data_IF_928069986640
#
_entry.id   IF_928069986640
#
_cell.length_a   1.000
_cell.length_b   1.000
_cell.length_c   1.000
_cell.angle_alpha   90.00
_cell.angle_beta   90.00
_cell.angle_gamma   90.00
#
_symmetry.space_group_name_H-M   'P 1'
#
loop_
_entity.id
_entity.type
_entity.pdbx_description
1 polymer ?
#
# COMPACT_ATOMS: atom_id res chain seq x y z
N UNK A 1 -65.77 -55.66 31.73
CA UNK A 1 -65.08 -54.33 31.38
C UNK A 1 -63.73 -54.90 31.84
N UNK A 2 -63.39 -55.41 30.84
CA UNK A 2 -61.62 -55.73 30.84
C UNK A 2 -60.25 -55.15 31.11
N UNK A 3 -59.43 -56.24 31.83
CA UNK A 3 -58.32 -55.48 32.04
C UNK A 3 -57.32 -55.42 30.87
N UNK A 4 -57.43 -54.06 30.46
CA UNK A 4 -56.36 -54.22 29.51
C UNK A 4 -55.00 -54.81 30.08
N UNK A 5 -54.35 -56.07 29.56
CA UNK A 5 -53.55 -56.31 29.15
C UNK A 5 -52.28 -55.25 28.65
N UNK A 6 -51.40 -54.63 29.13
CA UNK A 6 -50.52 -53.53 29.11
C UNK A 6 -49.92 -54.61 27.87
N UNK A 7 -49.98 -54.24 26.95
CA UNK A 7 -49.04 -54.99 25.08
C UNK A 7 -47.85 -54.33 25.83
N UNK A 8 -46.97 -55.67 26.47
CA UNK A 8 -45.25 -55.65 26.98
C UNK A 8 -45.04 -55.57 25.28
N UNK A 9 -44.89 -54.04 24.92
CA UNK A 9 -44.31 -53.87 23.64
C UNK A 9 -42.74 -54.93 23.81
N UNK A 10 -42.59 -55.63 22.74
CA UNK A 10 -41.18 -56.07 22.47
C UNK A 10 -40.09 -54.89 22.54
N UNK A 11 -39.16 -54.69 23.62
CA UNK A 11 -37.62 -54.11 23.52
C UNK A 11 -37.17 -54.80 22.31
N UNK A 12 -37.28 -54.22 21.66
CA UNK A 12 -36.06 -54.85 20.38
C UNK A 12 -34.39 -54.93 20.84
N UNK A 13 -34.32 -55.95 21.49
CA UNK A 13 -33.29 -55.80 22.14
C UNK A 13 -32.08 -56.30 21.44
N UNK A 14 -32.21 -55.72 20.23
CA UNK A 14 -30.62 -56.01 19.40
C UNK A 14 -29.83 -54.46 19.86
N UNK A 15 -28.37 -55.04 20.22
CA UNK A 15 -27.46 -54.15 20.15
C UNK A 15 -26.60 -54.04 18.94
N UNK A 16 -26.29 -52.90 18.24
CA UNK A 16 -25.09 -52.81 17.31
C UNK A 16 -24.09 -53.34 17.48
N UNK A 17 -23.70 -54.08 16.44
CA UNK A 17 -22.55 -55.26 16.16
C UNK A 17 -21.33 -54.40 15.91
N UNK A 18 -20.48 -53.74 16.44
CA UNK A 18 -19.23 -53.33 15.71
C UNK A 18 -18.51 -54.37 14.93
N UNK A 19 -17.01 -54.18 14.33
CA UNK A 19 -16.12 -54.91 13.39
C UNK A 19 -15.20 -56.11 14.55
N UNK A 20 -15.76 -55.70 15.83
CA UNK A 20 -15.65 -56.45 17.13
C UNK A 20 -16.48 -56.88 17.63
N UNK A 21 -17.63 -56.86 18.27
CA UNK A 21 -18.42 -56.88 19.30
C UNK A 21 -19.68 -56.42 19.25
N UNK A 22 -20.45 -56.16 20.49
CA UNK A 22 -21.10 -55.02 20.75
C UNK A 22 -21.33 -53.77 20.96
N UNK A 23 -21.70 -52.73 20.19
CA UNK A 23 -21.58 -51.44 20.81
C UNK A 23 -21.52 -51.26 22.36
N UNK A 24 -20.12 -51.33 23.04
CA UNK A 24 -20.70 -50.83 24.62
C UNK A 24 -20.93 -50.05 25.23
N UNK A 25 -20.91 -48.45 24.60
CA UNK A 25 -21.64 -47.56 25.06
C UNK A 25 -23.65 -48.08 25.08
N UNK A 26 -24.17 -48.85 24.37
CA UNK A 26 -25.44 -49.07 24.50
C UNK A 26 -25.92 -50.31 25.21
N UNK A 27 -24.51 -51.36 25.44
CA UNK A 27 -24.80 -52.27 26.62
C UNK A 27 -24.58 -51.62 27.85
N UNK A 28 -23.90 -50.68 28.14
CA UNK A 28 -23.63 -49.96 29.51
C UNK A 28 -24.85 -49.52 30.02
N UNK A 29 -25.68 -48.68 28.52
CA UNK A 29 -26.95 -47.92 28.79
C UNK A 29 -27.86 -48.39 29.47
N UNK A 30 -28.08 -49.70 28.68
CA UNK A 30 -29.29 -50.54 28.88
C UNK A 30 -29.03 -51.48 30.50
N UNK A 31 -28.28 -51.92 30.78
CA UNK A 31 -27.33 -52.45 32.43
C UNK A 31 -27.79 -51.29 32.83
N UNK A 32 -27.72 -50.12 32.27
CA UNK A 32 -27.70 -49.12 34.25
C UNK A 32 -29.45 -48.76 33.71
N UNK A 33 -29.96 -48.65 32.87
CA UNK A 33 -31.78 -49.11 32.78
C UNK A 33 -32.17 -50.06 33.28
N UNK A 34 -31.80 -51.38 33.18
CA UNK A 34 -31.99 -52.75 33.80
C UNK A 34 -31.86 -52.69 35.41
N UNK A 35 -30.62 -52.22 35.99
CA UNK A 35 -30.24 -51.96 37.07
C UNK A 35 -31.15 -50.97 38.12
N UNK A 36 -31.78 -49.64 37.19
CA UNK A 36 -33.11 -48.56 37.33
C UNK A 36 -34.16 -49.41 37.49
N UNK A 37 -34.41 -50.18 36.68
CA UNK A 37 -35.74 -50.91 37.03
C UNK A 37 -35.60 -52.32 38.16
N UNK A 38 -34.51 -52.77 38.32
CA UNK A 38 -34.88 -53.46 39.32
C UNK A 38 -34.78 -52.97 40.68
N UNK A 39 -34.17 -51.52 40.84
CA UNK A 39 -34.10 -50.48 41.79
C UNK A 39 -35.63 -50.61 42.23
N UNK A 40 -35.90 -50.12 41.11
CA UNK A 40 -37.63 -49.71 41.04
C UNK A 40 -38.61 -51.06 41.67
N UNK A 41 -38.31 -52.20 41.08
CA UNK A 41 -39.26 -53.18 41.48
C UNK A 41 -38.85 -53.64 42.97
N UNK A 42 -38.04 -53.39 43.11
CA UNK A 42 -37.34 -54.04 44.40
C UNK A 42 -38.03 -52.83 45.70
N UNK A 43 -38.09 -51.75 45.20
CA UNK A 43 -38.62 -50.69 46.10
C UNK A 43 -40.35 -50.56 46.88
N UNK A 44 -40.84 -51.09 45.15
CA UNK A 44 -42.24 -51.30 45.27
C UNK A 44 -42.76 -52.69 45.60
N UNK A 45 -42.02 -54.12 45.54
CA UNK A 45 -41.87 -55.07 46.45
C UNK A 45 -41.54 -54.82 47.90
N UNK A 46 -40.77 -53.86 49.03
CA UNK A 46 -40.63 -53.59 49.73
C UNK A 46 -41.84 -52.64 50.10
N UNK A 47 -42.21 -51.90 49.59
CA UNK A 47 -43.82 -51.15 49.67
C UNK A 47 -44.84 -52.04 50.21
N UNK A 48 -45.24 -53.07 49.06
CA UNK A 48 -46.27 -53.96 48.98
C UNK A 48 -46.14 -54.66 50.32
N UNK A 49 -44.45 -55.47 50.43
CA UNK A 49 -44.45 -56.35 51.66
C UNK A 49 -44.46 -55.46 53.32
N UNK A 50 -44.66 -54.02 53.35
CA UNK A 50 -44.78 -53.12 54.27
C UNK A 50 -46.10 -53.19 54.37
N UNK A 51 -47.15 -52.85 53.16
CA UNK A 51 -48.31 -52.81 53.28
C UNK A 51 -48.93 -54.39 54.04
N UNK A 52 -48.94 -55.19 53.24
CA UNK A 52 -48.61 -56.39 53.65
C UNK A 52 -49.17 -56.82 55.53
N UNK A 53 -47.70 -56.25 55.88
CA UNK A 53 -47.54 -56.52 57.00
C UNK A 53 -48.57 -55.93 57.79
N UNK A 54 -49.20 -54.18 57.53
CA UNK A 54 -49.65 -53.73 58.18
C UNK A 54 -50.67 -54.31 58.41
N UNK A 55 -51.73 -54.36 57.17
CA UNK A 55 -52.86 -55.22 56.70
C UNK A 55 -53.32 -56.36 57.88
N UNK A 56 -52.34 -57.41 58.05
CA UNK A 56 -52.03 -58.29 59.18
C UNK A 56 -52.37 -57.87 60.24
N UNK A 57 -51.27 -56.64 60.76
CA UNK A 57 -51.30 -56.30 62.00
C UNK A 57 -53.00 -55.73 62.32
N UNK A 58 -53.86 -55.20 61.59
CA UNK A 58 -54.71 -54.41 61.39
C UNK A 58 -55.84 -55.74 62.01
N UNK A 59 -55.71 -56.43 61.07
CA UNK A 59 -56.76 -57.90 60.82
C UNK A 59 -56.25 -58.47 62.68
N UNK A 60 -55.26 -58.70 62.69
CA UNK A 60 -54.96 -58.81 64.29
C UNK A 60 -55.31 -58.30 65.60
N UNK A 61 -55.67 -57.39 65.06
CA UNK A 61 -56.05 -56.35 66.27
C UNK A 61 -57.54 -56.40 66.09
N UNK A 62 -57.71 -56.13 65.01
CA UNK A 62 -59.80 -56.73 65.24
C UNK A 62 -60.06 -57.75 65.84
N UNK A 63 -59.33 -58.80 65.10
CA UNK A 63 -59.78 -60.44 65.84
C UNK A 63 -59.48 -60.27 67.25
N UNK A 64 -58.43 -59.27 67.76
CA UNK A 64 -58.64 -59.44 69.24
C UNK A 64 -59.95 -58.55 69.82
N UNK A 65 -60.01 -57.44 69.33
CA UNK A 65 -60.78 -56.53 69.73
C UNK A 65 -62.61 -57.41 69.63
N UNK A 66 -62.58 -58.61 68.49
CA UNK A 66 -63.91 -58.97 68.70
C UNK A 66 -63.95 -60.40 69.50
N UNK A 67 -62.89 -61.13 69.69
CA UNK A 67 -62.34 -61.68 71.06
C UNK A 67 -62.62 -60.72 72.50
N UNK A 68 -62.31 -60.18 72.63
CA UNK A 68 -62.58 -58.79 73.67
C UNK A 68 -63.86 -58.66 74.12
N UNK A 69 -64.47 -57.88 73.06
CA UNK A 69 -66.21 -57.72 72.63
C UNK A 69 -67.30 -59.23 72.92
N UNK A 70 -66.78 -60.08 72.54
CA UNK A 70 -66.85 -61.44 72.78
C UNK A 70 -67.30 -61.82 74.22
N UNK A 71 -66.40 -62.08 74.40
CA UNK A 71 -65.54 -61.89 76.01
C UNK A 71 -66.54 -61.42 77.43
N UNK A 72 -66.93 -59.53 76.70
CA UNK A 72 -67.17 -58.70 77.16
C UNK A 72 -68.82 -59.40 77.39
N UNK A 73 -69.45 -59.38 76.40
CA UNK A 73 -71.09 -60.27 76.20
C UNK A 73 -71.22 -61.20 77.02
N UNK A 74 -70.19 -62.15 76.88
CA UNK A 74 -70.64 -63.40 77.62
C UNK A 74 -70.55 -62.57 78.73
N UNK A 75 -69.39 -62.26 79.65
CA UNK A 75 -69.71 -61.59 81.24
C UNK A 75 -71.00 -61.07 81.94
N UNK A 76 -71.21 -59.79 80.60
CA UNK A 76 -72.50 -58.89 80.88
C UNK A 76 -73.87 -60.30 81.04
N UNK A 77 -73.59 -61.22 80.25
CA UNK A 77 -74.91 -61.91 80.42
C UNK A 77 -74.60 -62.97 81.69
N UNK A 78 -73.67 -63.49 81.82
CA UNK A 78 -73.45 -64.23 83.11
C UNK A 78 -73.59 -63.24 84.54
N UNK A 79 -73.72 -62.06 84.47
CA UNK A 79 -73.50 -61.34 86.04
C UNK A 79 -75.00 -60.57 86.05
N UNK A 80 -75.93 -60.47 85.00
CA UNK A 80 -77.21 -59.95 85.38
C UNK A 80 -78.25 -60.94 86.00
N UNK A 81 -77.94 -60.78 87.44
CA UNK A 81 -78.89 -61.21 88.43
C UNK A 81 -79.43 -60.08 89.38
N UNK A 82 -79.96 -58.72 88.88
CA UNK A 82 -81.08 -57.92 89.58
C UNK A 82 -81.45 -57.03 88.72
N UNK A 83 -82.47 -57.00 87.90
CA UNK A 83 -83.02 -56.16 87.48
C UNK A 83 -84.31 -55.08 87.91
N UNK A 84 -84.57 -55.06 88.79
CA UNK A 84 -85.67 -53.95 89.12
C UNK A 84 -84.94 -52.61 89.32
N UNK A 85 -84.52 -52.53 90.30
CA UNK A 85 -84.37 -51.00 90.82
C UNK A 85 -82.63 -50.64 90.11
N UNK A 86 -82.04 -51.39 90.09
CA UNK A 86 -80.47 -50.91 89.61
C UNK A 86 -80.92 -50.78 88.02
N UNK A 87 -81.34 -51.31 87.24
CA UNK A 87 -81.97 -50.76 86.13
C UNK A 87 -82.32 -49.51 85.81
N UNK A 88 -83.44 -48.69 86.83
CA UNK A 88 -84.21 -47.69 86.76
C UNK A 88 -82.98 -46.70 87.32
N UNK A 89 -82.50 -46.66 88.33
CA UNK A 89 -81.12 -45.68 88.27
C UNK A 89 -80.33 -45.61 86.87
N UNK A 90 -79.62 -46.81 86.79
CA UNK A 90 -78.92 -46.90 85.48
C UNK A 90 -79.37 -45.55 84.26
N UNK A 91 -80.60 -46.11 83.73
CA UNK A 91 -81.30 -45.42 83.17
C UNK A 91 -81.70 -43.68 82.97
N UNK A 92 -82.02 -43.21 84.47
CA UNK A 92 -81.61 -41.60 85.28
C UNK A 92 -80.20 -41.45 85.02
N UNK A 93 -79.15 -42.25 85.47
CA UNK A 93 -77.88 -41.66 85.47
C UNK A 93 -77.57 -41.61 83.58
N UNK A 94 -77.61 -42.74 82.73
CA UNK A 94 -77.89 -42.57 81.28
C UNK A 94 -78.12 -41.13 80.61
N UNK A 95 -79.55 -41.20 80.99
CA UNK A 95 -80.28 -39.76 80.23
C UNK A 95 -79.55 -38.76 81.52
N UNK A 96 -79.17 -38.53 82.30
CA UNK A 96 -78.63 -37.18 82.94
C UNK A 96 -77.04 -36.97 82.09
N UNK A 97 -76.35 -38.62 81.91
CA UNK A 97 -75.08 -38.35 81.47
C UNK A 97 -75.07 -38.14 79.81
N UNK A 98 -76.73 -38.92 78.46
CA UNK A 98 -76.66 -37.66 77.62
C UNK A 98 -76.80 -36.71 77.83
N UNK A 99 -77.77 -35.58 78.74
CA UNK A 99 -78.31 -34.09 78.98
C UNK A 99 -76.37 -33.97 79.26
N UNK A 100 -75.69 -34.60 79.94
CA UNK A 100 -74.67 -33.22 80.26
C UNK A 100 -73.68 -33.63 79.41
N UNK A 101 -73.44 -34.64 78.11
CA UNK A 101 -72.92 -34.83 76.83
C UNK A 101 -73.52 -33.95 75.88
N UNK A 102 -74.55 -33.78 75.99
CA UNK A 102 -75.19 -32.80 74.87
C UNK A 102 -74.99 -31.10 75.62
N UNK A 103 -75.12 -30.68 76.67
CA UNK A 103 -74.63 -29.80 76.70
C UNK A 103 -73.07 -29.42 76.85
N UNK A 104 -72.31 -30.23 77.24
CA UNK A 104 -71.02 -30.23 76.67
C UNK A 104 -70.62 -30.39 75.11
N UNK A 105 -71.47 -30.89 74.76
CA UNK A 105 -71.06 -30.33 73.10
C UNK A 105 -71.39 -29.48 72.63
N UNK A 106 -72.74 -29.08 72.89
CA UNK A 106 -73.00 -27.49 72.33
C UNK A 106 -72.27 -26.14 73.06
N UNK A 107 -71.51 -26.60 74.48
CA UNK A 107 -70.40 -25.56 74.39
C UNK A 107 -69.23 -25.84 73.96
N UNK A 108 -68.51 -26.90 73.46
CA UNK A 108 -67.83 -27.26 72.71
C UNK A 108 -67.70 -26.36 71.18
N UNK A 109 -68.80 -26.53 70.64
CA UNK A 109 -69.37 -26.06 69.10
C UNK A 109 -68.93 -24.46 69.07
N UNK A 110 -69.89 -23.69 70.71
CA UNK A 110 -69.56 -22.09 70.90
C UNK A 110 -68.33 -22.17 71.11
N UNK A 111 -67.18 -22.33 71.91
CA UNK A 111 -66.14 -22.17 71.63
C UNK A 111 -65.34 -22.16 70.92
N UNK A 112 -65.43 -23.57 69.96
CA UNK A 112 -64.79 -23.72 68.53
C UNK A 112 -65.69 -22.59 67.20
N UNK A 113 -66.66 -21.81 67.12
CA UNK A 113 -66.85 -21.17 66.72
C UNK A 113 -66.75 -20.12 66.83
N UNK A 114 -66.15 -19.60 68.22
CA UNK A 114 -65.79 -18.15 68.68
C UNK A 114 -64.56 -17.87 68.41
N UNK A 115 -63.28 -19.50 68.36
CA UNK A 115 -62.23 -19.68 68.24
C UNK A 115 -62.19 -19.58 66.51
N UNK A 116 -62.66 -20.01 65.67
CA UNK A 116 -62.77 -19.86 63.85
C UNK A 116 -63.20 -18.59 64.26
N UNK A 117 -63.63 -17.71 64.51
CA UNK A 117 -64.51 -16.43 64.13
C UNK A 117 -63.05 -15.52 64.72
N UNK A 118 -62.42 -15.27 65.98
CA UNK A 118 -61.27 -14.64 66.09
C UNK A 118 -59.68 -15.14 65.60
N UNK A 119 -59.49 -16.08 64.68
CA UNK A 119 -58.83 -16.67 64.28
C UNK A 119 -59.33 -16.33 62.15
N UNK A 120 -60.45 -16.37 61.99
CA UNK A 120 -60.31 -15.44 60.55
C UNK A 120 -60.20 -13.96 61.05
N UNK A 121 -60.75 -13.35 61.91
CA UNK A 121 -60.31 -11.50 62.15
C UNK A 121 -58.92 -11.63 62.15
N UNK A 122 -57.98 -12.06 62.88
CA UNK A 122 -56.97 -12.26 62.73
C UNK A 122 -55.82 -12.58 61.52
N UNK A 123 -56.43 -13.35 60.38
CA UNK A 123 -55.73 -13.95 59.41
C UNK A 123 -56.23 -12.92 58.44
N UNK A 124 -57.37 -12.21 58.50
CA UNK A 124 -58.06 -10.81 57.77
C UNK A 124 -57.05 -9.61 58.14
N UNK A 125 -56.56 -9.71 59.27
CA UNK A 125 -55.74 -8.67 59.85
C UNK A 125 -54.68 -8.72 58.92
N UNK A 126 -53.83 -9.75 59.14
CA UNK A 126 -52.43 -10.06 58.56
C UNK A 126 -52.33 -9.72 57.26
N UNK A 127 -53.19 -10.47 56.71
CA UNK A 127 -53.23 -10.42 55.12
C UNK A 127 -53.65 -9.00 54.67
N UNK A 128 -54.29 -8.15 55.59
CA UNK A 128 -54.38 -6.82 55.20
C UNK A 128 -53.86 -5.67 55.08
N UNK A 129 -52.52 -6.19 56.33
CA UNK A 129 -51.25 -6.07 56.73
C UNK A 129 -50.15 -6.06 55.87
N UNK A 130 -50.14 -7.41 55.03
CA UNK A 130 -48.99 -7.77 54.47
C UNK A 130 -49.15 -7.28 52.96
N UNK A 131 -50.88 -6.65 52.64
CA UNK A 131 -51.16 -6.35 50.82
C UNK A 131 -50.34 -4.76 51.18
N UNK A 132 -50.52 -4.18 52.22
CA UNK A 132 -50.33 -2.59 52.54
C UNK A 132 -48.82 -2.93 52.28
N UNK A 133 -48.33 -3.51 53.15
CA UNK A 133 -46.22 -3.52 52.87
C UNK A 133 -46.05 -3.62 51.74
N UNK A 134 -46.83 -5.04 51.16
CA UNK A 134 -46.69 -5.39 49.53
C UNK A 134 -46.84 -4.41 48.36
N UNK A 135 -48.34 -3.53 48.74
CA UNK A 135 -48.25 -2.26 48.09
C UNK A 135 -47.23 -0.70 48.41
N UNK A 136 -46.93 -0.67 49.35
CA UNK A 136 -45.82 0.07 50.02
C UNK A 136 -44.76 -0.05 49.37
N UNK A 137 -44.05 -0.82 49.43
CA UNK A 137 -43.26 -1.59 48.85
C UNK A 137 -43.05 -1.50 47.13
N UNK A 138 -44.08 -1.74 46.60
CA UNK A 138 -44.03 -1.80 45.12
C UNK A 138 -44.27 0.08 44.83
N UNK A 139 -45.18 0.42 45.56
CA UNK A 139 -44.78 2.32 45.30
C UNK A 139 -43.73 2.83 45.49
N UNK A 140 -42.68 2.24 46.35
CA UNK A 140 -41.52 2.85 46.42
C UNK A 140 -40.40 2.00 45.48
N UNK A 141 -40.80 0.91 44.84
CA UNK A 141 -40.25 0.54 44.14
C UNK A 141 -40.33 1.03 42.51
N UNK A 142 -41.65 1.10 42.04
CA UNK A 142 -41.38 2.36 40.88
C UNK A 142 -41.30 3.30 41.31
N UNK A 143 -41.34 4.51 42.24
CA UNK A 143 -40.95 5.51 41.97
C UNK A 143 -39.46 5.81 42.07
N UNK A 144 -38.49 5.02 42.67
CA UNK A 144 -36.83 4.33 41.91
C UNK A 144 -36.54 4.38 41.04
N UNK A 145 -37.58 3.26 40.68
CA UNK A 145 -37.74 3.34 38.95
C UNK A 145 -37.84 4.47 38.03
N UNK A 146 -38.86 5.41 38.36
CA UNK A 146 -39.18 6.26 37.33
C UNK A 146 -37.97 7.40 38.09
N UNK A 147 -37.27 7.30 39.27
CA UNK A 147 -36.05 8.25 39.41
C UNK A 147 -35.09 8.43 38.74
N UNK A 148 -34.80 6.48 38.64
CA UNK A 148 -33.35 6.38 37.77
C UNK A 148 -33.44 6.74 36.10
N UNK A 149 -34.90 6.45 36.05
CA UNK A 149 -35.11 6.17 34.69
C UNK A 149 -34.83 7.84 33.83
N UNK A 150 -35.54 8.58 34.70
CA UNK A 150 -34.67 10.38 34.66
C UNK A 150 -33.70 10.75 35.04
N UNK A 151 -32.94 10.42 35.69
CA UNK A 151 -31.61 10.47 35.72
C UNK A 151 -30.72 10.25 34.51
N UNK A 152 -31.24 8.70 34.44
CA UNK A 152 -30.54 8.15 33.16
C UNK A 152 -31.04 9.19 31.60
N UNK A 153 -32.28 9.38 31.73
CA UNK A 153 -32.75 10.09 30.18
C UNK A 153 -31.92 11.75 30.36
N UNK A 154 -31.64 12.38 31.60
CA UNK A 154 -31.45 13.91 31.45
C UNK A 154 -29.59 13.46 31.33
N UNK A 155 -28.69 12.33 31.89
CA UNK A 155 -27.53 12.37 31.39
C UNK A 155 -27.58 11.86 30.18
N UNK A 156 -28.46 10.92 29.24
CA UNK A 156 -28.35 10.55 27.87
C UNK A 156 -28.38 11.93 27.23
N UNK A 157 -29.55 12.88 27.30
CA UNK A 157 -29.71 13.73 27.02
C UNK A 157 -28.00 15.27 27.03
N UNK A 158 -27.82 15.24 28.32
CA UNK A 158 -26.46 15.88 28.53
C UNK A 158 -25.37 15.49 27.48
N UNK A 159 -25.25 14.10 27.32
CA UNK A 159 -24.11 13.66 26.35
C UNK A 159 -24.57 13.72 25.30
N UNK A 160 -25.75 13.85 24.86
CA UNK A 160 -25.98 14.16 23.20
C UNK A 160 -25.59 15.60 22.98
N UNK A 161 -26.03 16.19 23.81
CA UNK A 161 -25.60 17.84 23.53
C UNK A 161 -24.25 18.14 23.98
N UNK A 162 -23.43 17.17 24.38
CA UNK A 162 -21.84 17.57 24.49
C UNK A 162 -21.41 17.14 22.93
N UNK A 163 -21.77 16.08 22.54
CA UNK A 163 -21.52 15.52 21.31
C UNK A 163 -21.78 16.22 20.23
N UNK A 164 -22.94 16.90 20.43
CA UNK A 164 -23.28 18.08 19.41
C UNK A 164 -22.22 19.30 19.23
N UNK A 165 -22.00 19.50 20.48
CA UNK A 165 -21.60 20.78 20.72
C UNK A 165 -19.76 20.33 20.36
N UNK A 166 -19.13 19.31 20.62
CA UNK A 166 -18.18 18.78 20.21
C UNK A 166 -18.01 19.00 18.71
N UNK A 167 -19.01 18.07 17.80
CA UNK A 167 -18.84 17.80 16.31
C UNK A 167 -18.80 19.33 15.62
N UNK A 168 -19.91 20.18 16.10
CA UNK A 168 -20.08 21.72 15.63
C UNK A 168 -18.23 22.59 15.79
N UNK A 169 -17.76 21.93 16.77
CA UNK A 169 -16.55 22.84 17.58
C UNK A 169 -15.48 22.22 15.98
N UNK A 170 -15.67 21.31 16.24
CA UNK A 170 -14.68 20.30 15.02
C UNK A 170 -14.63 20.90 13.09
N UNK A 171 -16.22 20.76 13.56
CA UNK A 171 -16.68 21.42 12.38
C UNK A 171 -16.21 23.15 11.85
N UNK A 172 -16.26 23.58 13.30
CA UNK A 172 -15.75 25.12 12.72
C UNK A 172 -14.11 25.10 12.75
N UNK A 173 -13.47 24.40 13.46
CA UNK A 173 -11.69 24.17 13.07
C UNK A 173 -11.26 23.82 11.97
N UNK A 174 -12.53 22.79 11.58
CA UNK A 174 -12.11 22.20 10.23
C UNK A 174 -12.21 23.34 9.13
N UNK A 175 -13.66 23.93 8.90
CA UNK A 175 -13.90 24.78 8.46
C UNK A 175 -12.79 26.47 8.57
N UNK A 176 -12.04 26.56 9.62
CA UNK A 176 -11.00 27.23 9.44
C UNK A 176 -9.58 27.28 8.99
N UNK A 177 -9.23 25.86 8.75
CA UNK A 177 -8.17 25.29 8.65
C UNK A 177 -8.08 24.93 6.92
N UNK A 178 -8.67 24.95 6.54
CA UNK A 178 -9.57 24.76 5.30
C UNK A 178 -9.66 26.03 4.66
N UNK A 179 -10.00 27.11 5.11
CA UNK A 179 -9.75 28.40 4.67
C UNK A 179 -8.24 28.84 4.82
N UNK A 180 -7.79 28.89 6.40
CA UNK A 180 -5.80 28.98 5.88
C UNK A 180 -5.41 28.53 4.84
N UNK A 181 -5.47 27.22 4.55
CA UNK A 181 -4.93 26.29 3.66
C UNK A 181 -5.28 27.00 2.43
N UNK A 182 -6.73 27.36 1.76
CA UNK A 182 -6.79 28.04 0.85
C UNK A 182 -6.14 29.76 0.60
N UNK A 183 -6.30 30.40 1.64
CA UNK A 183 -5.62 31.63 1.85
C UNK A 183 -4.29 31.23 1.69
N UNK A 184 -3.43 30.22 1.98
CA UNK A 184 -1.55 30.29 1.71
C UNK A 184 -1.78 29.74 0.60
N UNK A 185 -2.61 29.09 0.03
CA UNK A 185 -2.49 28.34 -1.10
C UNK A 185 -2.28 29.87 -2.78
N UNK A 186 -3.59 30.37 -2.33
CA UNK A 186 -3.60 31.59 -3.00
C UNK A 186 -2.28 32.89 -2.95
N UNK A 187 -2.20 32.58 -1.83
CA UNK A 187 -1.18 33.80 -1.56
C UNK A 187 0.52 33.00 -1.95
N UNK A 188 0.77 31.58 -2.23
CA UNK A 188 1.87 30.90 -2.80
C UNK A 188 1.53 31.11 -4.10
N UNK A 189 0.92 30.88 -5.13
CA UNK A 189 0.57 30.99 -6.31
C UNK A 189 0.86 32.22 -6.36
N UNK A 190 -0.18 33.91 -5.85
CA UNK A 190 0.85 35.15 -6.38
C UNK A 190 2.09 35.48 -6.31
N UNK A 191 2.51 34.88 -5.59
CA UNK A 191 4.41 34.78 -5.13
C UNK A 191 4.97 33.98 -6.01
N UNK A 192 4.60 33.07 -6.41
CA UNK A 192 5.23 32.12 -7.17
C UNK A 192 4.88 33.12 -8.99
N UNK A 193 4.06 33.18 -9.26
CA UNK A 193 3.70 34.18 -10.23
C UNK A 193 4.59 35.43 -10.37
N UNK A 194 4.64 36.32 -9.55
CA UNK A 194 5.47 37.24 -9.44
C UNK A 194 7.39 37.12 -9.46
N UNK A 195 7.73 35.61 -8.90
CA UNK A 195 9.07 35.54 -9.41
C UNK A 195 9.15 34.97 -10.72
N UNK A 196 8.30 34.31 -11.30
CA UNK A 196 7.96 33.83 -12.64
C UNK A 196 8.63 35.38 -13.65
N UNK A 197 7.54 35.59 -13.14
CA UNK A 197 7.49 37.22 -13.91
C UNK A 197 9.39 38.19 -13.43
N UNK A 198 9.00 38.24 -12.29
CA UNK A 198 11.01 38.99 -12.33
C UNK A 198 11.66 37.88 -12.47
N UNK A 199 12.33 36.46 -12.86
CA UNK A 199 12.63 35.41 -13.50
C UNK A 199 12.99 35.88 -15.29
N UNK A 200 11.91 35.91 -15.52
CA UNK A 200 11.42 36.24 -17.22
C UNK A 200 12.12 37.70 -17.69
N UNK A 201 11.95 38.99 -16.75
CA UNK A 201 12.26 39.92 -16.74
C UNK A 201 14.32 40.04 -16.70
N UNK A 202 14.66 39.26 -15.45
CA UNK A 202 15.89 39.14 -15.57
C UNK A 202 16.74 38.27 -17.15
N UNK A 203 15.86 37.11 -17.28
CA UNK A 203 16.33 36.63 -18.34
C UNK A 203 16.80 37.25 -19.68
N UNK A 204 15.39 38.00 -20.10
CA UNK A 204 15.76 38.95 -20.65
C UNK A 204 16.31 40.19 -20.89
N UNK A 205 16.62 41.03 -20.10
CA UNK A 205 17.80 41.45 -20.02
C UNK A 205 19.35 41.40 -19.63
N UNK A 206 19.52 40.05 -19.15
CA UNK A 206 20.76 39.62 -19.58
C UNK A 206 20.83 38.84 -20.61
N UNK A 207 19.79 38.27 -21.10
CA UNK A 207 20.25 37.89 -22.67
C UNK A 207 20.32 39.60 -23.53
N UNK A 208 19.39 40.83 -23.28
CA UNK A 208 19.83 41.55 -24.22
C UNK A 208 21.32 41.73 -23.70
N UNK A 209 22.16 42.16 -22.98
CA UNK A 209 23.28 43.18 -22.41
C UNK A 209 24.19 41.28 -23.25
N UNK A 210 24.11 40.07 -23.20
CA UNK A 210 24.80 39.07 -23.79
C UNK A 210 24.66 39.44 -25.33
N UNK A 211 23.39 39.50 -25.97
CA UNK A 211 24.03 40.07 -27.07
C UNK A 211 24.11 41.56 -27.54
N UNK A 212 24.05 41.96 -26.90
CA UNK A 212 24.99 43.73 -26.94
C UNK A 212 26.55 43.41 -27.25
N UNK A 213 26.96 42.54 -25.93
CA UNK A 213 28.61 42.22 -26.00
C UNK A 213 28.84 41.50 -26.94
N UNK A 214 28.14 40.83 -27.55
CA UNK A 214 28.03 40.25 -28.55
C UNK A 214 28.65 40.71 -29.90
N UNK A 215 27.64 41.37 -30.31
CA UNK A 215 28.00 42.09 -31.68
C UNK A 215 28.86 43.05 -31.13
N UNK A 216 29.26 43.66 -30.21
CA UNK A 216 30.34 44.95 -29.96
C UNK A 216 31.45 43.61 -29.99
N UNK A 217 32.06 42.48 -30.06
CA UNK A 217 32.78 41.85 -29.86
C UNK A 217 33.39 41.41 -31.30
N UNK A 218 32.20 41.14 -32.08
CA UNK A 218 32.03 41.09 -33.48
C UNK A 218 32.02 42.16 -34.01
N UNK A 219 31.83 43.45 -33.71
CA UNK A 219 32.34 44.46 -34.89
C UNK A 219 33.88 45.04 -34.24
N UNK A 220 34.24 44.53 -33.17
CA UNK A 220 35.92 45.02 -32.87
C UNK A 220 36.96 44.00 -34.00
N UNK A 221 36.07 42.27 -33.62
CA UNK A 221 37.04 41.40 -34.58
C UNK A 221 36.77 41.82 -36.44
N UNK A 222 35.72 42.62 -36.88
CA UNK A 222 35.35 42.75 -37.87
C UNK A 222 36.56 44.18 -38.19
N UNK A 223 36.55 45.13 -37.41
CA UNK A 223 37.49 46.15 -37.34
C UNK A 223 39.04 45.67 -37.39
N UNK A 224 39.64 44.99 -36.82
CA UNK A 224 40.65 44.35 -36.19
C UNK A 224 41.30 43.48 -38.23
N UNK A 225 40.18 42.46 -38.16
CA UNK A 225 40.36 41.93 -39.84
C UNK A 225 40.24 42.99 -40.82
N UNK A 226 39.60 44.29 -40.45
CA UNK A 226 39.71 44.72 -41.82
C UNK A 226 41.31 45.70 -41.64
N UNK A 227 41.05 46.08 -40.72
CA UNK A 227 42.91 46.27 -40.75
C UNK A 227 44.10 45.73 -40.77
N UNK A 228 43.82 44.41 -40.75
CA UNK A 228 45.05 43.05 -40.84
C UNK A 228 44.99 43.50 -42.32
N UNK A 229 43.78 43.20 -42.87
CA UNK A 229 43.98 43.23 -44.65
C UNK A 229 44.73 44.91 -45.53
N UNK A 230 43.97 45.53 -44.32
CA UNK A 230 44.43 46.35 -45.38
C UNK A 230 46.15 46.81 -45.08
N UNK A 231 46.79 46.27 -43.71
CA UNK A 231 48.27 46.36 -43.62
C UNK A 231 48.71 45.32 -43.91
N UNK A 232 48.25 44.04 -44.64
CA UNK A 232 48.80 42.98 -45.37
C UNK A 232 48.69 42.88 -47.23
N UNK A 233 47.43 43.78 -47.84
CA UNK A 233 47.67 44.18 -48.86
C UNK A 233 48.31 45.72 -49.06
N UNK A 234 49.13 46.22 -47.98
CA UNK A 234 50.14 47.16 -48.08
C UNK A 234 51.12 46.56 -48.14
N UNK A 235 51.97 45.86 -47.21
CA UNK A 235 52.68 45.14 -46.90
C UNK A 235 53.20 44.03 -48.59
N UNK A 236 52.40 43.53 -49.09
CA UNK A 236 52.40 42.85 -50.26
C UNK A 236 52.78 43.78 -51.69
N UNK A 237 52.30 44.70 -51.35
CA UNK A 237 52.09 46.32 -52.24
C UNK A 237 53.36 46.45 -51.99
N UNK A 238 54.09 47.20 -50.99
CA UNK A 238 55.17 47.35 -50.79
C UNK A 238 56.43 46.66 -51.32
N UNK A 239 56.33 44.82 -50.45
CA UNK A 239 56.88 43.64 -51.06
C UNK A 239 57.39 43.55 -52.72
N UNK A 240 55.95 43.67 -53.25
CA UNK A 240 56.07 43.79 -55.14
C UNK A 240 56.39 44.78 -55.26
N UNK A 241 56.29 46.09 -54.86
CA UNK A 241 57.00 47.08 -55.51
C UNK A 241 58.45 46.71 -55.40
N UNK A 242 59.21 46.81 -54.54
CA UNK A 242 60.39 45.99 -54.19
C UNK A 242 61.36 45.14 -55.05
N UNK A 243 60.46 43.83 -55.01
CA UNK A 243 60.73 43.33 -56.35
C UNK A 243 60.92 43.82 -57.67
N UNK A 244 60.19 45.01 -57.60
CA UNK A 244 59.61 45.01 -59.72
C UNK A 244 61.30 45.99 -59.56
N UNK A 245 61.22 46.88 -58.42
CA UNK A 245 62.37 47.51 -58.38
C UNK A 245 63.72 47.11 -58.70
N UNK A 246 64.00 45.29 -57.78
CA UNK A 246 65.18 44.89 -57.96
C UNK A 246 65.10 43.82 -59.51
N UNK A 247 64.27 43.59 -60.08
CA UNK A 247 63.49 43.31 -61.03
C UNK A 247 64.58 44.27 -62.23
N UNK A 248 64.07 45.57 -62.55
CA UNK A 248 64.36 46.39 -63.01
C UNK A 248 65.78 46.64 -63.09
N UNK A 249 65.86 46.70 -61.90
CA UNK A 249 67.49 46.88 -62.07
C UNK A 249 68.61 45.65 -62.48
N UNK A 250 68.14 44.34 -62.31
CA UNK A 250 68.74 43.25 -62.40
C UNK A 250 68.46 43.26 -63.93
N UNK A 251 67.16 43.63 -64.65
CA UNK A 251 67.36 43.64 -66.30
C UNK A 251 68.02 44.81 -66.58
N UNK A 252 68.33 45.86 -65.76
CA UNK A 252 68.99 47.01 -66.46
C UNK A 252 70.79 46.85 -66.74
N UNK A 253 70.90 45.94 -65.49
CA UNK A 253 72.16 45.38 -64.88
C UNK A 253 72.41 44.30 -66.08
N UNK A 254 71.67 43.69 -66.34
CA UNK A 254 71.90 42.12 -67.35
C UNK A 254 71.87 43.15 -68.83
N UNK A 255 70.76 43.84 -69.38
CA UNK A 255 71.11 44.67 -70.46
C UNK A 255 72.52 45.64 -70.68
N UNK A 256 73.25 46.26 -69.87
CA UNK A 256 74.35 46.71 -69.45
C UNK A 256 75.34 45.34 -70.06
N UNK A 257 75.33 44.21 -69.60
CA UNK A 257 76.05 43.56 -69.39
C UNK A 257 76.52 42.86 -70.86
N UNK A 258 75.14 42.22 -71.89
CA UNK A 258 75.03 42.12 -72.93
C UNK A 258 75.16 43.08 -73.95
N UNK A 259 75.00 44.57 -73.62
CA UNK A 259 75.48 45.48 -74.56
C UNK A 259 77.29 45.23 -74.60
N UNK A 260 77.95 45.54 -73.21
CA UNK A 260 79.41 45.42 -73.16
C UNK A 260 80.17 44.50 -74.05
N UNK A 261 79.05 43.05 -73.83
CA UNK A 261 79.61 41.86 -74.14
C UNK A 261 80.13 41.76 -75.65
N UNK A 262 78.58 42.37 -75.85
CA UNK A 262 78.41 42.02 -77.97
C UNK A 262 79.46 43.76 -78.21
N UNK A 263 79.71 44.60 -77.46
CA UNK A 263 80.96 45.50 -78.05
C UNK A 263 82.37 44.97 -77.95
N UNK A 264 82.40 44.01 -76.93
CA UNK A 264 83.58 43.74 -76.70
C UNK A 264 83.92 42.21 -77.93
N UNK A 265 82.58 41.76 -77.79
CA UNK A 265 82.62 40.93 -79.38
C UNK A 265 83.05 41.35 -80.57
N UNK A 266 82.29 42.12 -80.92
CA UNK A 266 82.34 42.62 -81.84
C UNK A 266 84.01 43.64 -82.21
N UNK A 267 84.38 43.97 -80.98
CA UNK A 267 85.97 44.37 -81.20
C UNK A 267 87.00 42.87 -81.66
N UNK A 268 86.28 42.01 -80.85
CA UNK A 268 86.96 40.91 -81.32
C UNK A 268 86.83 40.51 -82.53
N UNK A 269 86.12 40.48 -83.04
CA UNK A 269 85.80 40.06 -84.53
C UNK A 269 86.22 40.93 -85.42
N UNK A 270 86.25 42.34 -85.64
CA UNK A 270 87.28 43.52 -86.00
C UNK A 270 88.63 43.41 -85.81
N UNK A 271 89.30 43.25 -84.40
CA UNK A 271 90.64 42.62 -84.31
C UNK A 271 91.13 41.42 -85.28
N UNK A 272 90.30 40.59 -85.41
CA UNK A 272 90.32 39.09 -85.82
C UNK A 272 90.02 39.27 -87.71
N UNK A 273 89.23 40.04 -87.89
CA UNK A 273 89.20 40.81 -89.21
C UNK A 273 89.96 41.08 -90.01
N UNK A 274 90.76 42.59 -89.26
CA UNK A 274 91.88 43.10 -89.72
C UNK A 274 93.21 41.72 -89.64
N UNK A 275 93.41 41.25 -88.91
CA UNK A 275 94.18 40.50 -88.52
C UNK A 275 94.39 39.15 -89.91
N UNK A 276 92.97 38.65 -90.14
CA UNK A 276 92.91 38.05 -91.59
C UNK A 276 93.00 38.92 -92.42
N UNK A 277 93.08 40.38 -92.31
CA UNK A 277 92.92 40.92 -93.94
C UNK A 277 95.03 40.97 -94.25
N UNK A 278 95.13 41.26 -92.93
CA UNK A 278 97.09 40.89 -93.00
C UNK A 278 97.82 40.26 -93.40
N UNK A 279 96.83 39.07 -92.58
CA UNK A 279 97.34 37.41 -93.43
C UNK A 279 96.95 37.11 -95.35
N UNK A 280 95.52 37.77 -95.46
CA UNK A 280 95.61 37.84 -96.87
C UNK A 280 96.75 38.77 -97.55
N UNK A 281 96.66 39.96 -97.30
CA UNK A 281 97.86 40.86 -97.41
C UNK A 281 99.37 40.06 -97.78
N UNK A 282 99.55 39.58 -96.59
CA UNK A 282 101.01 38.89 -96.44
C UNK A 282 100.75 37.71 -97.47
N UNK A 283 99.83 36.87 -97.79
CA UNK A 283 99.48 36.03 -98.97
C UNK A 283 99.52 36.87 -100.31
N UNK A 284 99.51 37.41 -100.42
CA UNK A 284 99.46 38.18 -101.67
C UNK A 284 101.24 38.76 -102.19
N UNK A 285 101.51 39.56 -100.78
CA UNK A 285 103.11 39.64 -101.00
C UNK A 285 103.67 38.73 -101.27
N UNK A 286 103.51 37.55 -100.45
CA UNK A 286 104.54 36.24 -101.04
C UNK A 286 103.95 35.92 -102.08
N UNK A 287 102.45 35.48 -102.53
CA UNK A 287 102.00 35.13 -104.13
C UNK A 287 103.03 36.27 -105.05
N UNK A 288 102.96 37.56 -104.74
CA UNK A 288 103.34 38.72 -105.75
C UNK A 288 105.08 38.17 -106.00
N UNK A 289 106.00 38.38 -104.89
CA UNK A 289 107.16 37.31 -104.95
C UNK A 289 107.48 36.36 -105.54
N UNK A 290 106.85 35.25 -105.31
CA UNK A 290 107.40 33.77 -106.24
C UNK A 290 106.31 34.52 -107.49
N UNK A 291 105.31 35.23 -108.01
CA UNK A 291 105.77 35.22 -109.36
C UNK A 291 106.61 35.77 -109.71
N UNK A 292 107.29 37.11 -109.06
CA UNK A 292 108.34 37.61 -109.74
C UNK A 292 109.66 36.77 -109.72
N UNK A 293 109.75 36.10 -108.86
CA UNK A 293 110.94 35.03 -108.73
C UNK A 293 110.78 34.38 -109.88
N UNK A 294 109.46 33.38 -110.04
CA UNK A 294 109.02 32.96 -111.67
C UNK A 294 109.32 33.75 -112.95
N UNK A 295 109.20 34.77 -112.40
CA UNK A 295 109.17 35.53 -114.02
C UNK A 295 111.28 35.93 -114.28
N UNK A 296 111.72 36.23 -113.31
CA UNK A 296 112.94 36.57 -113.14
C UNK A 296 113.67 35.30 -113.82
N UNK A 297 113.32 33.83 -113.22
CA UNK A 297 114.17 32.78 -113.69
C UNK A 297 113.03 32.80 -115.18
N UNK A 298 111.80 32.55 -115.54
CA UNK A 298 111.79 32.64 -117.06
C UNK A 298 112.66 33.66 -118.31
N UNK A 299 112.82 34.87 -117.38
CA UNK A 299 113.85 35.80 -118.10
C UNK A 299 115.39 35.52 -117.94
N UNK A 300 115.61 34.75 -116.87
CA UNK A 300 117.46 34.80 -117.23
C UNK A 300 117.47 33.27 -117.95
N UNK A 301 116.29 32.32 -118.14
CA UNK A 301 116.63 31.21 -118.67
C UNK A 301 116.23 31.48 -120.50
N UNK A 302 115.94 32.82 -120.73
CA UNK A 302 115.88 33.35 -122.23
C UNK A 302 117.34 33.96 -122.76
N UNK A 303 118.33 34.01 -121.67
CA UNK A 303 119.64 34.41 -122.13
C UNK A 303 120.66 33.78 -122.60
N UNK A 304 120.60 32.93 -122.20
CA UNK A 304 121.75 31.32 -122.53
C UNK A 304 121.44 30.23 -123.81
N UNK A 305 121.62 30.89 -124.49
CA UNK A 305 121.57 30.35 -125.44
C UNK A 305 121.98 31.00 -126.86
N UNK A 306 122.45 30.62 -127.46
CA UNK A 306 123.46 30.91 -129.15
C UNK A 306 122.70 30.16 -130.07
N UNK A 307 122.31 31.06 -131.21
CA UNK A 307 121.85 30.65 -133.00
C UNK A 307 122.29 29.09 -133.49
N UNK A 308 121.49 28.19 -133.92
CA UNK A 308 120.21 28.30 -135.11
C UNK A 308 120.20 26.91 -135.44
N UNK A 309 118.84 27.49 -136.45
CA UNK A 309 118.53 26.57 -137.37
C UNK A 309 117.08 25.18 -136.80
N UNK A 310 116.80 24.50 -137.97
CA UNK A 310 115.02 25.16 -138.61
C UNK A 310 114.18 24.22 -138.12
N UNK A 311 112.66 24.41 -138.19
CA UNK A 311 112.06 23.92 -139.16
C UNK A 311 110.43 24.56 -139.32
N UNK A 312 110.38 24.69 -140.65
CA UNK A 312 109.48 25.66 -140.55
C UNK A 312 107.65 25.71 -140.33
N UNK A 313 107.13 26.93 -139.74
CA UNK A 313 106.07 27.40 -140.17
C UNK A 313 104.63 26.90 -140.78
N UNK A 314 103.53 27.87 -140.24
CA UNK A 314 102.07 27.97 -140.62
C UNK A 314 101.72 28.87 -139.20
N UNK A 315 101.26 30.40 -139.76
CA UNK A 315 100.52 30.62 -140.81
C UNK A 315 98.95 30.63 -139.93
N UNK A 316 98.61 32.29 -139.56
CA UNK A 316 98.73 33.48 -140.27
C UNK A 316 98.67 34.63 -139.49
#
# INVERSE_FOLDING_TARGET
MGAKEQELVPLHAGFDVVYRGFHRRQVIEHIENLEEQLRFTSLDRAEALAQAADLRKILEMTRQDLEEARARIERLETTSGSHASATERMHRMLRLAEDEAAEMHLQTERECADLRERTEAELAAVRAEAERESAAMRAEAESELYATRQDCASRAAAMERRELEMERRCADLEAQHRQRADEVERECAEAVELAQVDADRLLRETALQCNSLEADSERKREKAQQFFELTMTRRTNEAAQHLQEQEALARARSEFVVKMASREAQRRLAEVADRTAELHELRRTVHSQLSAARTALSAAAERVAPVHIPEQVAAS
#
